data_IF_906368631917
#
_entry.id   IF_906368631917
#
_cell.length_a   1.000
_cell.length_b   1.000
_cell.length_c   1.000
_cell.angle_alpha   90.00
_cell.angle_beta   90.00
_cell.angle_gamma   90.00
#
_symmetry.space_group_name_H-M   'P 1'
#
loop_
_entity.id
_entity.type
_entity.pdbx_description
1 polymer ?
#
# COMPACT_ATOMS: atom_id res chain seq x y z
N UNK A 1 -21.45 11.51 -16.60
CA UNK A 1 -20.05 11.03 -15.74
C UNK A 1 -19.64 9.69 -15.73
N UNK A 2 -18.74 9.68 -16.54
CA UNK A 2 -17.66 8.79 -17.49
C UNK A 2 -17.21 7.16 -16.68
N UNK A 3 -16.69 6.32 -16.88
CA UNK A 3 -16.28 5.53 -16.38
C UNK A 3 -14.61 5.89 -16.20
N UNK A 4 -14.36 5.62 -14.86
CA UNK A 4 -12.77 5.53 -14.34
C UNK A 4 -12.25 4.92 -14.21
N UNK A 5 -10.97 4.75 -15.09
CA UNK A 5 -10.13 3.57 -15.15
C UNK A 5 -9.35 3.42 -13.72
N UNK A 6 -8.74 2.41 -13.23
CA UNK A 6 -7.99 1.71 -11.94
C UNK A 6 -6.54 2.47 -12.46
N UNK A 7 -6.12 3.95 -12.05
CA UNK A 7 -4.65 4.22 -11.91
C UNK A 7 -3.45 3.36 -11.55
N UNK A 8 -3.88 2.37 -11.30
CA UNK A 8 -3.04 1.44 -10.81
C UNK A 8 -2.87 0.77 -12.04
N UNK A 9 -4.07 -0.27 -12.42
CA UNK A 9 -4.01 -1.36 -13.50
C UNK A 9 -3.39 -0.91 -14.34
N UNK A 10 -3.87 0.66 -15.43
CA UNK A 10 -3.52 1.35 -16.72
C UNK A 10 -1.75 1.64 -16.18
N UNK A 11 -1.43 1.37 -15.38
CA UNK A 11 0.43 1.76 -15.14
C UNK A 11 1.09 0.50 -14.71
N UNK A 12 0.44 -0.86 -14.56
CA UNK A 12 0.98 -1.96 -14.38
C UNK A 12 1.95 -2.19 -15.66
N UNK A 13 3.45 -2.74 -15.46
CA UNK A 13 4.04 -3.05 -16.49
C UNK A 13 4.81 -1.94 -17.26
N UNK A 14 4.33 -0.60 -17.07
CA UNK A 14 4.95 0.49 -17.72
C UNK A 14 5.78 1.35 -16.64
N UNK A 15 5.02 1.44 -15.80
CA UNK A 15 6.00 2.88 -14.25
C UNK A 15 5.85 1.66 -12.93
N UNK A 16 4.67 1.10 -12.69
CA UNK A 16 4.39 0.01 -11.69
C UNK A 16 4.73 -1.09 -11.77
N UNK A 17 5.12 -2.00 -10.46
CA UNK A 17 5.83 -3.69 -10.90
C UNK A 17 4.54 -4.29 -10.34
N UNK A 18 4.01 -5.74 -10.34
CA UNK A 18 3.27 -6.55 -9.78
C UNK A 18 3.76 -6.76 -8.52
N UNK A 19 2.71 -6.82 -7.42
CA UNK A 19 2.63 -7.03 -5.90
C UNK A 19 2.80 -8.46 -5.96
N UNK A 20 2.50 -9.13 -6.63
CA UNK A 20 2.57 -11.09 -6.44
C UNK A 20 3.69 -10.91 -7.51
N UNK A 21 4.84 -11.75 -7.28
CA UNK A 21 5.92 -11.68 -8.65
C UNK A 21 5.84 -13.44 -8.38
N UNK A 22 5.98 -14.40 -9.13
CA UNK A 22 6.03 -15.47 -9.51
C UNK A 22 5.05 -16.02 -10.81
N UNK A 23 6.44 -17.41 -10.75
CA UNK A 23 5.77 -18.02 -12.17
C UNK A 23 5.24 -19.82 -11.93
N UNK A 24 3.79 -19.25 -11.88
CA UNK A 24 2.82 -20.98 -11.95
C UNK A 24 3.49 -22.12 -12.99
N UNK A 25 2.82 -23.32 -12.07
CA UNK A 25 2.67 -23.96 -13.39
C UNK A 25 0.82 -24.08 -13.60
N UNK A 26 0.44 -24.38 -14.98
CA UNK A 26 -0.32 -24.11 -15.28
C UNK A 26 -1.79 -25.09 -14.58
N UNK A 27 -1.35 -26.41 -13.38
CA UNK A 27 -1.76 -26.77 -12.68
C UNK A 27 -2.18 -26.30 -11.29
N UNK A 28 -0.85 -25.38 -10.78
CA UNK A 28 -1.08 -24.90 -9.47
C UNK A 28 -1.33 -22.88 -9.45
N UNK A 29 -1.47 -22.98 -10.74
CA UNK A 29 -1.89 -21.57 -11.12
C UNK A 29 -3.32 -21.01 -9.95
N UNK A 30 -4.06 -21.63 -9.80
CA UNK A 30 -5.68 -21.39 -9.43
C UNK A 30 -5.40 -21.49 -7.63
N UNK A 31 -4.70 -22.56 -7.31
CA UNK A 31 -4.99 -22.70 -5.63
C UNK A 31 -3.37 -22.00 -5.22
N UNK A 32 -2.46 -21.17 -6.24
CA UNK A 32 -1.69 -20.46 -5.81
C UNK A 32 -2.09 -18.95 -5.38
N UNK A 33 -3.04 -18.58 -6.68
CA UNK A 33 -3.69 -17.42 -6.41
C UNK A 33 -4.61 -17.39 -5.42
N UNK A 34 -5.62 -18.26 -5.28
CA UNK A 34 -6.45 -18.51 -4.17
C UNK A 34 -5.54 -18.19 -2.66
N UNK A 35 -4.33 -19.13 -2.26
CA UNK A 35 -3.65 -18.74 -1.09
C UNK A 35 -2.74 -17.41 -1.23
N UNK A 36 -2.68 -16.82 -2.19
CA UNK A 36 -2.10 -15.45 -2.16
C UNK A 36 -3.45 -14.19 -1.81
N UNK A 37 -4.55 -14.11 -1.83
CA UNK A 37 -5.40 -14.16 -1.52
C UNK A 37 -5.96 -14.10 -0.16
N UNK A 38 -5.65 -15.21 0.15
CA UNK A 38 -6.19 -15.60 1.67
C UNK A 38 -4.90 -15.09 2.60
N UNK A 39 -3.67 -15.30 2.19
CA UNK A 39 -2.52 -14.57 2.85
C UNK A 39 -3.05 -13.07 3.40
N UNK A 40 -3.35 -12.32 2.27
CA UNK A 40 -3.38 -10.87 2.01
C UNK A 40 -4.24 -10.06 2.83
N UNK A 41 -5.03 -11.06 2.29
CA UNK A 41 -6.78 -10.97 3.71
C UNK A 41 -6.40 -11.08 5.37
N UNK A 42 -5.59 -12.28 5.44
CA UNK A 42 -5.60 -12.53 7.15
C UNK A 42 -4.41 -11.13 7.57
N UNK A 43 -3.30 -11.15 6.54
CA UNK A 43 -2.37 -9.91 6.83
C UNK A 43 -2.74 -8.47 7.61
N UNK A 44 -3.67 -8.49 6.69
CA UNK A 44 -4.45 -6.70 6.52
C UNK A 44 -5.54 -6.80 7.10
N UNK A 45 -6.23 -7.80 7.51
CA UNK A 45 -6.96 -7.26 9.04
C UNK A 45 -6.04 -7.93 10.10
N UNK A 46 -5.44 -8.85 10.56
CA UNK A 46 -4.45 -8.75 12.17
C UNK A 46 -3.96 -7.71 12.04
N UNK A 47 -3.00 -7.24 11.10
CA UNK A 47 -1.55 -5.79 11.27
C UNK A 47 -2.68 -4.51 10.96
N UNK A 48 -4.08 -4.09 11.21
CA UNK A 48 -4.86 -3.20 10.67
C UNK A 48 -4.12 -1.97 11.28
N UNK A 49 -3.49 -1.88 12.65
CA UNK A 49 -3.38 -0.98 13.40
C UNK A 49 -1.57 -0.85 13.40
N UNK A 50 -0.77 -1.73 12.27
CA UNK A 50 0.72 -1.21 12.16
C UNK A 50 0.37 -0.21 10.83
N UNK A 51 -0.38 -0.44 10.14
CA UNK A 51 -0.69 0.62 8.83
C UNK A 51 0.09 0.04 7.95
N UNK A 52 -0.34 -1.05 7.37
CA UNK A 52 0.15 -1.95 5.76
C UNK A 52 0.20 -0.92 4.65
N UNK A 53 1.16 -0.81 4.09
CA UNK A 53 0.94 0.04 2.41
C UNK A 53 0.70 -0.80 1.55
N UNK A 54 1.75 -2.60 1.46
CA UNK A 54 1.76 -3.18 0.26
C UNK A 54 2.36 -4.52 0.68
N UNK A 55 1.65 -5.88 0.18
CA UNK A 55 2.50 -6.91 0.53
C UNK A 55 2.97 -7.58 -0.75
N UNK A 56 4.18 -7.64 -0.54
CA UNK A 56 4.62 -8.61 -1.61
C UNK A 56 4.95 -9.72 -1.37
N UNK A 57 4.54 -10.87 -2.63
CA UNK A 57 4.43 -11.93 -2.18
C UNK A 57 5.26 -12.40 -3.23
N UNK A 58 6.27 -13.13 -3.41
CA UNK A 58 7.42 -13.87 -4.25
C UNK A 58 7.23 -15.26 -3.48
N UNK A 59 6.94 -16.29 -4.94
CA UNK A 59 6.92 -17.35 -4.92
C UNK A 59 8.33 -18.27 -5.20
N UNK A 60 9.78 -19.00 -4.28
CA UNK A 60 10.19 -19.19 -4.93
C UNK A 60 9.70 -21.30 -4.71
N UNK A 61 10.93 -21.99 -5.23
CA UNK A 61 10.36 -23.35 -5.83
C UNK A 61 10.13 -23.65 -4.59
N UNK A 62 10.58 -23.65 -3.06
CA UNK A 62 10.46 -24.20 -2.12
C UNK A 62 9.54 -23.34 -1.34
N UNK A 63 9.27 -22.12 -0.99
CA UNK A 63 9.69 -21.09 -0.18
C UNK A 63 8.70 -20.12 -0.67
N UNK A 64 7.97 -19.61 0.07
CA UNK A 64 6.80 -18.21 -0.16
C UNK A 64 7.82 -17.02 0.44
N UNK A 65 7.99 -16.29 -0.16
CA UNK A 65 8.23 -15.13 0.67
C UNK A 65 7.54 -13.80 0.32
N UNK A 66 7.17 -13.78 1.39
CA UNK A 66 6.64 -11.98 1.62
C UNK A 66 6.42 -10.91 2.48
N UNK A 67 6.83 -9.73 1.94
CA UNK A 67 7.49 -8.61 2.29
C UNK A 67 6.54 -8.08 2.61
N UNK A 68 6.19 -7.41 3.83
CA UNK A 68 5.53 -6.34 4.25
C UNK A 68 5.87 -5.27 4.48
N UNK A 69 4.94 -4.22 4.31
CA UNK A 69 5.69 -2.95 4.09
C UNK A 69 4.73 -2.16 4.56
N UNK A 70 5.24 -1.95 6.08
CA UNK A 70 4.30 -0.86 7.01
C UNK A 70 4.88 0.24 7.34
N UNK A 71 3.96 1.31 7.91
CA UNK A 71 4.19 2.43 8.58
C UNK A 71 4.93 2.36 9.70
N UNK A 72 4.51 1.52 10.32
CA UNK A 72 5.32 1.05 11.72
C UNK A 72 5.70 -0.58 12.23
N UNK A 73 6.70 -0.53 11.31
CA UNK A 73 6.99 -2.07 11.39
C UNK A 73 7.52 -2.27 13.01
N UNK A 74 7.38 -1.75 14.40
CA UNK A 74 7.75 -1.73 15.44
C UNK A 74 6.20 -2.83 15.95
N UNK A 75 5.61 -2.33 15.28
CA UNK A 75 4.29 -3.18 16.37
C UNK A 75 4.18 -4.58 15.95
N UNK A 76 4.68 -4.68 14.41
CA UNK A 76 4.67 -6.31 13.59
C UNK A 76 5.71 -7.00 14.42
N UNK A 77 7.08 -6.63 14.97
CA UNK A 77 8.07 -7.05 15.35
C UNK A 77 8.09 -7.25 16.55
N UNK A 78 6.91 -6.62 17.16
CA UNK A 78 6.86 -6.92 18.79
C UNK A 78 8.14 -6.81 19.74
N UNK A 79 8.12 -7.51 21.37
CA UNK A 79 9.23 -7.70 22.22
C UNK A 79 10.12 -8.96 21.68
N UNK A 80 11.37 -8.73 21.64
CA UNK A 80 11.89 -9.69 21.17
C UNK A 80 12.01 -10.76 20.03
N UNK A 81 10.52 -9.98 19.05
CA UNK A 81 10.58 -10.73 17.79
C UNK A 81 9.69 -11.89 18.04
N UNK A 82 8.81 -12.01 18.92
CA UNK A 82 8.34 -13.49 18.99
C UNK A 82 6.75 -12.57 18.56
N UNK A 83 6.13 -11.72 18.04
CA UNK A 83 5.10 -11.80 17.40
C UNK A 83 5.38 -12.02 16.04
N UNK A 84 6.68 -11.83 15.64
CA UNK A 84 7.09 -12.35 13.88
C UNK A 84 6.76 -13.46 13.87
N UNK A 85 7.27 -14.68 14.93
CA UNK A 85 7.67 -15.82 14.70
C UNK A 85 5.67 -16.85 14.72
N UNK A 86 5.33 -15.50 15.74
CA UNK A 86 3.58 -16.27 16.08
C UNK A 86 2.82 -15.69 14.25
N UNK A 87 3.39 -15.10 13.88
CA UNK A 87 2.79 -14.75 12.55
C UNK A 87 2.98 -15.32 11.45
N UNK A 88 4.28 -15.71 11.71
CA UNK A 88 4.60 -16.72 10.85
C UNK A 88 3.79 -18.30 10.79
N UNK A 89 3.84 -19.00 12.17
CA UNK A 89 3.25 -19.98 12.36
C UNK A 89 1.84 -19.89 12.00
N UNK A 90 1.25 -18.94 12.52
CA UNK A 90 -0.32 -18.48 11.66
C UNK A 90 -0.77 -18.61 10.02
N UNK A 91 0.30 -17.81 9.65
CA UNK A 91 0.42 -18.15 8.15
C UNK A 91 0.78 -19.48 7.38
N UNK A 92 1.72 -20.00 8.31
CA UNK A 92 1.99 -21.21 7.90
C UNK A 92 0.80 -22.37 7.95
N UNK A 93 0.14 -22.35 8.62
CA UNK A 93 -1.27 -22.74 9.43
C UNK A 93 -2.39 -22.98 8.45
N UNK A 94 -2.29 -21.35 7.38
CA UNK A 94 -3.30 -21.41 6.55
C UNK A 94 -3.00 -21.95 5.10
N UNK A 95 -1.67 -22.00 5.14
CA UNK A 95 -1.07 -22.27 3.41
C UNK A 95 -0.43 -23.92 3.67
N UNK A 96 -0.28 -24.53 4.84
CA UNK A 96 0.87 -25.13 5.01
C UNK A 96 2.00 -25.66 3.75
N UNK A 97 2.19 -24.70 3.78
CA UNK A 97 3.54 -24.15 2.85
C UNK A 97 4.86 -23.26 3.92
N UNK A 98 5.83 -23.73 3.79
CA UNK A 98 6.90 -22.89 4.54
C UNK A 98 7.06 -21.21 3.61
N UNK A 99 7.04 -20.48 4.94
CA UNK A 99 6.53 -19.03 4.70
C UNK A 99 8.36 -18.30 5.31
N UNK A 100 8.70 -17.39 4.72
CA UNK A 100 9.62 -16.40 5.20
C UNK A 100 8.89 -15.30 4.98
N UNK A 101 8.85 -14.41 6.34
CA UNK A 101 7.99 -13.11 6.18
C UNK A 101 9.77 -12.18 6.26
N UNK A 102 9.54 -11.10 5.58
CA UNK A 102 10.02 -9.89 5.48
C UNK A 102 9.71 -9.02 6.27
N UNK A 103 9.97 -8.07 7.03
CA UNK A 103 9.46 -6.65 7.35
C UNK A 103 10.33 -5.54 6.94
N UNK A 104 9.39 -4.37 5.89
CA UNK A 104 10.17 -3.41 5.37
C UNK A 104 9.19 -2.22 5.40
N UNK A 105 10.38 -0.87 6.46
CA UNK A 105 9.66 0.17 6.71
C UNK A 105 9.53 1.34 5.75
N UNK A 106 7.83 1.62 5.45
CA UNK A 106 7.44 2.52 4.47
C UNK A 106 8.15 3.76 4.77
N UNK A 107 9.30 4.84 4.54
CA UNK A 107 9.77 6.04 4.95
C UNK A 107 8.99 7.26 4.55
N UNK A 108 7.89 7.49 4.26
CA UNK A 108 6.91 8.04 3.33
C UNK A 108 5.57 8.08 3.95
N UNK A 109 5.32 7.71 5.04
CA UNK A 109 3.68 7.55 5.15
C UNK A 109 3.14 8.34 4.97
N UNK A 110 3.26 9.89 5.24
CA UNK A 110 2.34 10.62 4.31
C UNK A 110 1.87 10.41 3.06
N UNK A 111 2.65 10.29 2.20
CA UNK A 111 2.75 10.37 0.51
C UNK A 111 2.02 8.86 0.13
N UNK A 112 1.87 7.67 0.75
CA UNK A 112 1.61 6.79 0.54
C UNK A 112 -0.10 6.65 0.49
N UNK A 113 -1.08 6.36 -0.56
CA UNK A 113 -2.41 6.68 -0.82
C UNK A 113 -2.67 5.66 -0.13
N UNK A 114 -2.94 4.56 0.31
CA UNK A 114 -3.62 3.45 1.01
C UNK A 114 -3.55 4.08 2.77
N UNK A 115 -2.25 4.10 3.12
CA UNK A 115 -2.42 4.50 4.47
C UNK A 115 -2.99 5.95 4.35
N UNK A 116 -3.08 7.02 3.54
CA UNK A 116 -3.42 8.11 3.45
C UNK A 116 -5.53 8.28 3.95
N UNK A 117 -5.80 6.98 3.10
CA UNK A 117 -7.33 6.68 2.79
C UNK A 117 -8.08 5.95 4.14
N UNK A 118 -6.68 4.96 4.92
CA UNK A 118 -7.48 4.55 5.99
C UNK A 118 -7.04 5.49 7.52
N UNK A 119 -6.25 6.69 7.23
CA UNK A 119 -6.38 7.39 8.55
C UNK A 119 -7.26 8.30 7.97
N UNK A 120 -8.03 8.97 6.91
CA UNK A 120 -9.48 9.18 6.54
C UNK A 120 -10.42 8.73 7.40
N UNK A 121 -10.20 7.21 7.04
CA UNK A 121 -11.48 6.46 7.42
C UNK A 121 -11.57 6.07 9.01
N UNK A 122 -10.39 6.28 9.70
CA UNK A 122 -10.24 6.01 11.04
C UNK A 122 -10.88 7.79 11.84
N UNK A 123 -10.74 8.40 10.56
CA UNK A 123 -11.19 9.53 12.06
C UNK A 123 -12.08 10.11 11.43
N UNK A 124 -13.16 9.18 10.71
CA UNK A 124 -14.15 9.52 10.60
C UNK A 124 -15.26 8.36 11.30
N UNK A 125 -14.69 7.25 11.24
CA UNK A 125 -15.24 6.32 12.43
C UNK A 125 -15.14 6.95 13.96
N UNK A 126 -14.23 7.69 13.91
CA UNK A 126 -14.19 8.64 15.33
C UNK A 126 -14.99 10.35 15.02
N UNK A 127 -15.86 10.05 13.96
CA UNK A 127 -17.07 11.04 14.30
C UNK A 127 -16.07 12.41 14.28
N UNK A 128 -15.21 12.50 13.34
CA UNK A 128 -14.45 13.90 13.09
C UNK A 128 -15.20 14.63 12.12
N UNK A 129 -14.97 15.66 11.82
CA UNK A 129 -15.49 16.28 11.04
C UNK A 129 -14.91 15.99 9.66
N UNK A 130 -15.63 15.56 8.29
CA UNK A 130 -15.02 14.63 7.22
C UNK A 130 -14.08 16.27 6.39
N UNK A 131 -14.58 17.18 6.23
CA UNK A 131 -13.85 17.99 5.94
C UNK A 131 -12.61 18.19 6.48
N UNK A 132 -12.54 18.54 7.49
CA UNK A 132 -11.07 18.61 8.81
C UNK A 132 -10.21 18.05 8.53
N UNK A 133 -10.88 16.11 8.28
CA UNK A 133 -10.03 14.85 8.39
C UNK A 133 -9.30 15.35 7.34
N UNK A 134 -10.28 15.49 5.58
CA UNK A 134 -9.82 15.51 4.37
C UNK A 134 -8.45 16.41 4.36
N UNK A 135 -8.78 17.96 4.55
CA UNK A 135 -7.67 18.70 5.06
C UNK A 135 -6.58 18.44 5.47
N UNK A 136 -6.46 17.32 7.03
CA UNK A 136 -5.37 17.20 7.48
C UNK A 136 -4.68 16.22 7.08
N UNK A 137 -5.19 15.25 6.50
CA UNK A 137 -4.46 14.50 5.58
C UNK A 137 -3.46 14.89 3.84
N UNK A 138 -4.25 16.00 3.39
CA UNK A 138 -3.54 16.30 1.99
C UNK A 138 -2.79 17.61 2.72
N UNK A 139 -2.65 18.40 3.43
CA UNK A 139 -1.38 18.92 4.57
C UNK A 139 -0.35 17.82 5.05
N UNK A 140 -0.89 16.46 5.71
CA UNK A 140 0.30 15.95 5.62
C UNK A 140 0.99 15.00 4.59
N UNK A 141 0.56 14.84 3.33
CA UNK A 141 0.60 14.72 2.07
C UNK A 141 1.77 15.52 1.70
N UNK A 142 1.22 16.90 1.74
CA UNK A 142 2.45 17.65 0.86
C UNK A 142 3.39 17.95 1.65
N UNK A 143 3.83 17.77 3.32
CA UNK A 143 4.66 17.18 3.68
C UNK A 143 5.38 16.50 3.76
N UNK A 144 5.43 15.14 3.22
CA UNK A 144 5.69 14.16 2.66
C UNK A 144 6.64 14.21 1.56
N UNK A 145 6.04 15.48 0.44
CA UNK A 145 6.78 16.03 -0.53
C UNK A 145 5.78 15.22 -1.61
N UNK A 146 4.35 15.13 -1.30
CA UNK A 146 3.52 14.92 -2.58
C UNK A 146 3.47 15.98 -3.63
N UNK A 147 3.61 15.49 -4.77
CA UNK A 147 3.52 16.61 -6.22
C UNK A 147 1.64 17.15 -5.85
N UNK A 148 0.96 16.09 -5.59
CA UNK A 148 -0.76 16.61 -5.65
C UNK A 148 -0.88 15.57 -5.17
N UNK A 149 -2.50 15.98 -4.21
CA UNK A 149 -3.36 14.64 -3.76
C UNK A 149 -4.61 15.27 -4.35
N UNK A 150 -5.76 14.12 -4.21
CA UNK A 150 -7.05 13.72 -4.16
C UNK A 150 -7.85 12.98 -3.81
N UNK A 151 -8.27 13.43 -2.65
CA UNK A 151 -9.35 13.01 -1.96
C UNK A 151 -10.59 12.90 -1.95
N UNK A 152 -11.75 11.83 -2.60
CA UNK A 152 -12.88 11.76 -2.77
C UNK A 152 -13.51 10.45 -1.59
N UNK A 153 -14.56 11.03 -0.86
CA UNK A 153 -15.17 10.99 -0.24
C UNK A 153 -17.13 10.71 -0.50
N UNK A 154 -17.11 9.63 -0.52
CA UNK A 154 -18.51 9.02 -1.09
C UNK A 154 -19.18 8.61 0.17
N UNK A 155 -20.61 9.30 0.55
CA UNK A 155 -21.46 8.05 1.09
C UNK A 155 -22.06 9.41 1.95
N UNK A 156 -23.27 8.48 3.18
CA UNK A 156 -23.63 9.98 4.20
C UNK A 156 -22.76 10.78 5.20
N UNK A 157 -22.40 11.49 4.64
CA UNK A 157 -20.97 12.27 4.87
C UNK A 157 -22.05 13.40 6.04
N UNK A 158 -21.40 12.97 7.37
CA UNK A 158 -21.94 13.84 8.80
C UNK A 158 -23.33 13.61 9.49
N UNK A 159 -23.39 12.10 8.98
CA UNK A 159 -24.72 11.56 9.13
C UNK A 159 -26.02 12.12 8.24
N UNK A 160 -25.49 12.82 7.18
CA UNK A 160 -26.68 13.38 6.64
C UNK A 160 -27.74 11.84 6.06
N UNK A 161 -29.17 12.33 5.80
CA UNK A 161 -30.22 11.19 5.03
C UNK A 161 -29.86 10.98 3.75
N UNK A 162 -29.35 11.90 2.87
CA UNK A 162 -28.74 11.42 2.15
C UNK A 162 -27.41 11.29 1.34
N UNK A 163 -26.72 10.44 0.76
CA UNK A 163 -25.64 9.75 0.00
C UNK A 163 -25.21 11.17 -0.71
N UNK A 164 -23.93 11.45 -0.37
CA UNK A 164 -23.37 12.95 -1.63
C UNK A 164 -21.95 12.54 -1.42
N UNK A 165 -21.24 12.80 -2.75
CA UNK A 165 -19.87 13.04 -3.14
C UNK A 165 -18.97 14.16 -2.84
N UNK A 166 -18.04 14.26 -2.23
CA UNK A 166 -17.30 15.40 -1.72
C UNK A 166 -16.06 14.96 -2.47
N UNK A 167 -14.91 16.01 -2.58
CA UNK A 167 -13.84 15.58 -3.54
C UNK A 167 -13.07 16.72 -3.04
N UNK A 168 -11.74 17.26 -2.69
CA UNK A 168 -10.58 18.06 -2.67
C UNK A 168 -9.63 17.66 -3.56
N UNK A 169 -9.04 18.68 -3.89
CA UNK A 169 -7.63 18.13 -4.89
C UNK A 169 -6.77 19.47 -4.78
N UNK A 170 -5.69 18.80 -3.76
CA UNK A 170 -4.53 20.52 -4.00
C UNK A 170 -3.12 19.56 -4.86
N UNK A 171 -2.51 20.34 -5.61
CA UNK A 171 -1.43 20.45 -6.69
C UNK A 171 -2.03 19.46 -7.72
N UNK A 172 -1.22 18.68 -8.11
CA UNK A 172 -1.48 18.46 -9.62
C UNK A 172 -1.61 16.73 -9.40
N UNK A 173 -2.68 16.40 -10.41
CA UNK A 173 -2.87 14.84 -10.33
C UNK A 173 -3.44 14.85 -11.77
N UNK A 174 -2.40 14.10 -12.93
CA UNK A 174 -2.63 13.74 -14.08
C UNK A 174 -2.83 12.51 -14.49
N UNK A 175 -4.38 12.26 -14.61
CA UNK A 175 -4.40 11.04 -14.60
C UNK A 175 -4.29 10.05 -15.68
N UNK A 176 -4.38 11.14 -16.84
CA UNK A 176 -4.18 10.50 -18.18
C UNK A 176 -2.64 10.42 -18.79
N UNK A 177 -1.49 10.91 -17.98
CA UNK A 177 -0.45 10.86 -18.21
C UNK A 177 0.31 9.20 -17.70
N UNK A 178 0.96 8.38 -18.47
CA UNK A 178 1.34 7.09 -18.02
C UNK A 178 2.45 7.42 -17.71
N UNK A 179 3.15 8.35 -17.91
CA UNK A 179 4.77 8.34 -17.27
C UNK A 179 4.46 9.02 -15.93
N UNK A 180 3.32 9.26 -15.05
CA UNK A 180 2.70 10.16 -13.82
C UNK A 180 2.78 8.46 -12.49
N UNK A 181 3.97 8.48 -11.77
CA UNK A 181 3.47 7.85 -10.95
C UNK A 181 2.56 8.57 -10.01
N UNK A 182 1.77 7.72 -9.68
CA UNK A 182 0.49 7.83 -9.46
C UNK A 182 -0.58 6.58 -8.28
N UNK A 183 0.07 6.79 -7.13
CA UNK A 183 -0.32 5.83 -5.86
C UNK A 183 -1.98 6.02 -6.11
N UNK A 184 -2.59 4.65 -5.77
CA UNK A 184 -4.22 4.86 -6.04
C UNK A 184 -4.64 4.22 -4.36
N UNK A 185 -4.99 4.42 -3.39
CA UNK A 185 -5.62 4.18 -1.92
C UNK A 185 -7.31 4.32 -1.69
N UNK A 186 -7.77 2.97 -1.30
CA UNK A 186 -9.43 2.50 -1.21
C UNK A 186 -9.54 2.31 0.34
N UNK A 187 -10.67 2.52 0.90
CA UNK A 187 -10.45 2.49 2.43
C UNK A 187 -12.24 2.39 2.30
N UNK A 188 -12.71 2.08 3.30
CA UNK A 188 -14.31 2.25 3.71
C UNK A 188 -14.14 2.14 5.01
N UNK A 189 -15.15 3.37 5.87
CA UNK A 189 -15.25 3.51 7.33
C UNK A 189 -16.39 3.13 7.43
N UNK A 190 -16.68 2.31 8.59
CA UNK A 190 -17.52 2.22 9.17
C UNK A 190 -18.47 2.75 10.23
N UNK A 191 -19.11 3.39 9.69
CA UNK A 191 -19.86 4.21 10.70
C UNK A 191 -21.53 4.01 10.75
N UNK A 192 -21.65 4.78 12.30
CA UNK A 192 -22.84 4.02 12.94
C UNK A 192 -24.03 4.62 11.56
N UNK A 193 -23.90 5.37 10.55
CA UNK A 193 -24.95 5.91 9.44
C UNK A 193 -24.85 4.65 8.55
N UNK A 194 -24.33 3.27 8.43
CA UNK A 194 -23.61 2.62 6.68
C UNK A 194 -21.80 3.42 7.03
N UNK A 195 -21.86 2.68 5.61
CA UNK A 195 -20.16 3.10 4.91
C UNK A 195 -19.96 4.07 4.43
N UNK A 196 -19.15 4.82 4.40
CA UNK A 196 -18.49 5.38 3.50
C UNK A 196 -17.07 5.62 2.78
N UNK A 197 -17.37 5.69 1.85
CA UNK A 197 -16.15 4.78 0.79
C UNK A 197 -15.09 5.91 0.25
N UNK A 198 -13.60 6.06 0.48
CA UNK A 198 -12.56 7.15 0.67
C UNK A 198 -11.96 6.67 -0.59
N UNK A 199 -11.41 7.40 -1.90
CA UNK A 199 -10.48 7.36 -2.50
C UNK A 199 -9.76 8.09 -2.12
N UNK A 200 -8.19 7.94 -2.43
CA UNK A 200 -7.45 9.00 -2.64
C UNK A 200 -6.22 8.67 -3.80
N UNK A 201 -6.06 9.22 -4.26
CA UNK A 201 -4.95 9.50 -5.16
C UNK A 201 -3.76 10.33 -4.95
N UNK A 202 -2.43 10.02 -4.74
CA UNK A 202 -1.80 11.03 -4.19
C UNK A 202 -0.40 10.47 -5.83
N UNK A 203 0.20 11.97 -6.38
CA UNK A 203 1.25 12.02 -7.20
C UNK A 203 2.06 12.31 -6.78
N UNK A 204 3.46 11.45 -6.83
CA UNK A 204 5.25 11.21 -6.53
C UNK A 204 5.65 12.37 -7.56
N UNK A 205 5.41 11.52 -8.79
CA UNK A 205 6.18 12.41 -9.82
C UNK A 205 6.43 12.13 -10.84
N UNK A 206 7.19 12.60 -12.33
CA UNK A 206 6.98 11.60 -12.91
C UNK A 206 8.15 10.71 -13.43
N UNK A 207 8.66 9.86 -14.12
CA UNK A 207 9.60 8.84 -14.41
C UNK A 207 9.67 8.98 -15.62
N UNK A 208 11.25 10.03 -16.06
CA UNK A 208 11.39 10.21 -17.28
C UNK A 208 12.50 9.41 -17.58
N UNK A 209 12.79 8.07 -17.21
CA UNK A 209 13.60 7.01 -17.85
C UNK A 209 12.13 5.62 -18.40
N UNK A 210 12.75 5.40 -19.74
CA UNK A 210 12.04 4.42 -20.12
C UNK A 210 12.46 3.47 -19.33
N UNK A 211 11.25 2.72 -19.40
CA UNK A 211 11.71 1.13 -18.51
C UNK A 211 11.24 0.64 -16.84
N UNK A 212 11.09 -0.16 -16.11
CA UNK A 212 10.88 -0.86 -15.45
C UNK A 212 12.25 -0.39 -14.27
N UNK A 213 12.58 0.38 -13.38
CA UNK A 213 13.79 1.03 -12.74
C UNK A 213 13.46 -0.90 -11.25
N UNK A 214 14.45 -1.12 -11.56
CA UNK A 214 14.35 -2.31 -10.73
C UNK A 214 14.28 -1.46 -9.45
N UNK A 215 14.05 -2.00 -8.68
CA UNK A 215 13.11 -1.66 -7.05
C UNK A 215 15.16 -1.72 -6.26
N UNK A 216 15.39 -0.30 -5.74
CA UNK A 216 16.78 -0.67 -5.21
C UNK A 216 16.41 -1.25 -3.99
N UNK A 217 17.43 -2.55 -4.16
CA UNK A 217 17.61 -3.40 -2.47
C UNK A 217 18.53 -2.52 -2.03
N UNK A 218 17.78 -2.00 -0.38
CA UNK A 218 18.62 -1.35 0.35
C UNK A 218 19.78 -2.30 0.60
N UNK A 219 19.71 -3.62 0.11
CA UNK A 219 21.26 -4.32 0.31
C UNK A 219 21.74 -4.58 -0.99
N UNK A 220 21.91 -3.74 -1.74
CA UNK A 220 23.65 -3.62 -2.44
C UNK A 220 24.77 -3.26 -1.61
N UNK A 221 25.55 -4.56 -1.43
CA UNK A 221 26.89 -4.28 -1.04
C UNK A 221 27.54 -3.27 -1.24
N UNK A 222 27.68 -2.09 -0.11
CA UNK A 222 28.28 -0.80 -0.57
C UNK A 222 29.61 -1.51 -1.00
N UNK A 223 29.99 -0.83 -2.43
CA UNK A 223 31.13 -1.57 -3.48
C UNK A 223 32.51 -0.83 -2.41
N UNK A 224 32.89 -2.22 -1.77
CA UNK A 224 34.45 -2.03 -0.75
C UNK A 224 35.54 -1.30 -1.78
N UNK A 225 35.80 0.06 -1.44
CA UNK A 225 36.40 0.58 -2.13
C UNK A 225 37.68 -0.43 -2.22
N UNK A 226 38.23 -0.84 -3.52
CA UNK A 226 39.63 -1.86 -3.66
C UNK A 226 41.11 -1.02 -2.78
N UNK A 227 41.48 -1.51 -2.07
CA UNK A 227 42.89 -1.01 -1.18
C UNK A 227 43.71 -0.54 -2.38
N UNK A 228 43.55 0.73 -2.49
CA UNK A 228 45.22 1.02 -2.93
C UNK A 228 46.65 0.40 -2.90
N UNK A 229 46.81 -0.13 -4.14
CA UNK A 229 47.82 -0.90 -4.28
C UNK A 229 49.14 0.30 -3.55
N UNK A 230 49.86 0.24 -2.80
CA UNK A 230 51.25 1.13 -2.42
C UNK A 230 52.22 0.76 -3.29
N UNK A 231 52.95 1.74 -3.30
CA UNK A 231 54.92 1.29 -4.06
C UNK A 231 55.50 0.99 -3.05
#
# INVERSE_FOLDING_TARGET
>A
MGQKVNPIGLRLGINRNWESRWFPSKATLSESIGEDYKIRKFLKAKLYYAGISQILIERTAKKIRVTIVAARPGIIIGKKGGEVENLRSEVVKLVNKDIAINIKEERKVGSNALLAAENVAMQLERRVAFRRAMKKVIQGAQKAGAKGIKICVAGRLGGAEMARTEWYLEGRVPLHTLRARIDYGFAEAHTTYGNIGIKVWIFKGEILQKGIQAEKTDDAPKKTRRPRRGK
#
